data_IF_437627676898
#
_entry.id   IF_437627676898
#
_cell.length_a   1.000
_cell.length_b   1.000
_cell.length_c   1.000
_cell.angle_alpha   90.00
_cell.angle_beta   90.00
_cell.angle_gamma   90.00
#
_symmetry.space_group_name_H-M   'P 1'
#
loop_
_entity.id
_entity.type
_entity.pdbx_description
1 polymer ?
#
# COMPACT_ATOMS: atom_id res chain seq x y z
N UNK A 1 -7.91 -33.43 1.36
CA UNK A 1 -8.38 -34.63 0.11
C UNK A 1 -7.92 -34.02 -1.57
N UNK A 2 -8.37 -32.97 -1.88
CA UNK A 2 -8.13 -32.08 -3.51
C UNK A 2 -6.98 -31.95 -4.34
N UNK A 3 -6.10 -31.78 -3.34
CA UNK A 3 -4.52 -31.70 -3.53
C UNK A 3 -3.83 -33.41 -3.52
N UNK A 4 -4.46 -34.09 -2.49
CA UNK A 4 -3.54 -35.57 -2.61
C UNK A 4 -4.62 -36.73 -3.29
N UNK A 5 -5.50 -36.45 -4.29
CA UNK A 5 -6.16 -37.31 -4.34
C UNK A 5 -5.93 -38.32 -5.51
N UNK A 6 -4.47 -38.30 -5.74
CA UNK A 6 -3.92 -39.40 -6.67
C UNK A 6 -3.35 -40.02 -6.17
N UNK A 7 -2.78 -40.11 -4.93
CA UNK A 7 -1.82 -40.44 -4.04
C UNK A 7 -2.42 -41.49 -3.16
N UNK A 8 -3.75 -41.42 -2.45
CA UNK A 8 -5.16 -41.84 -1.47
C UNK A 8 -6.52 -41.85 -2.31
N UNK A 9 -7.18 -42.64 -2.24
CA UNK A 9 -8.02 -43.37 -1.94
C UNK A 9 -9.32 -42.16 -1.39
N UNK A 10 -9.87 -41.52 -2.29
CA UNK A 10 -10.94 -40.87 -1.71
C UNK A 10 -11.77 -41.18 -0.53
N UNK A 11 -12.42 -42.11 -0.78
CA UNK A 11 -13.25 -43.10 0.47
C UNK A 11 -12.07 -43.33 1.49
N UNK A 12 -10.90 -43.52 1.64
CA UNK A 12 -10.28 -43.98 2.86
C UNK A 12 -9.70 -42.28 3.57
N UNK A 13 -9.76 -41.51 2.44
CA UNK A 13 -9.78 -39.97 3.01
C UNK A 13 -10.81 -39.44 3.65
N UNK A 14 -11.70 -39.82 3.60
CA UNK A 14 -13.22 -39.01 3.95
C UNK A 14 -13.87 -40.14 5.07
N UNK A 15 -13.46 -41.10 5.31
CA UNK A 15 -13.20 -41.44 6.37
C UNK A 15 -12.90 -41.46 7.40
N UNK A 16 -11.51 -41.04 7.39
CA UNK A 16 -10.57 -40.51 8.18
C UNK A 16 -11.04 -39.18 8.68
N UNK A 17 -11.43 -38.47 8.02
CA UNK A 17 -11.66 -36.55 8.13
C UNK A 17 -13.09 -37.02 8.59
N UNK A 18 -14.22 -38.06 9.00
CA UNK A 18 -15.40 -37.84 9.02
C UNK A 18 -16.24 -37.10 8.06
N UNK A 19 -16.01 -37.53 6.88
CA UNK A 19 -16.65 -36.38 5.83
C UNK A 19 -17.39 -37.33 4.87
N UNK A 20 -18.45 -37.06 4.01
CA UNK A 20 -19.40 -37.90 3.09
C UNK A 20 -18.28 -37.69 2.10
N UNK A 21 -18.28 -38.77 1.38
CA UNK A 21 -17.79 -38.38 0.11
C UNK A 21 -18.21 -37.68 -1.10
N UNK A 22 -19.46 -37.76 -1.30
CA UNK A 22 -20.80 -36.92 -2.09
C UNK A 22 -20.60 -35.48 -1.65
N UNK A 23 -20.24 -35.01 -0.32
CA UNK A 23 -20.06 -33.98 -0.11
C UNK A 23 -18.56 -32.85 -0.12
N UNK A 24 -17.77 -34.03 -0.65
CA UNK A 24 -16.18 -33.93 -0.85
C UNK A 24 -16.73 -33.36 -2.84
N UNK A 25 -17.19 -34.34 -3.29
CA UNK A 25 -17.83 -33.98 -5.04
C UNK A 25 -18.56 -32.71 -5.28
N UNK A 26 -19.48 -32.71 -4.37
CA UNK A 26 -20.48 -31.48 -4.69
C UNK A 26 -19.21 -30.10 -4.38
N UNK A 27 -19.14 -30.15 -3.07
CA UNK A 27 -18.12 -29.25 -2.77
C UNK A 27 -16.56 -29.16 -4.37
N UNK A 28 -16.23 -30.01 -4.59
CA UNK A 28 -15.63 -29.95 -5.53
C UNK A 28 -16.09 -29.35 -7.08
N UNK A 29 -17.27 -29.45 -7.00
CA UNK A 29 -18.24 -28.88 -8.16
C UNK A 29 -18.93 -27.69 -8.03
N UNK A 30 -18.66 -27.29 -6.56
CA UNK A 30 -19.47 -26.05 -6.37
C UNK A 30 -18.51 -24.64 -7.31
N UNK A 31 -18.89 -23.82 -7.98
CA UNK A 31 -18.28 -22.70 -8.00
C UNK A 31 -17.95 -21.75 -7.10
N UNK A 32 -17.85 -20.81 -7.52
CA UNK A 32 -17.48 -19.40 -6.59
C UNK A 32 -18.75 -18.72 -6.34
N UNK A 33 -18.78 -18.64 -4.83
CA UNK A 33 -20.18 -18.40 -4.16
C UNK A 33 -20.42 -16.79 -4.77
N UNK A 34 -21.47 -16.52 -4.26
CA UNK A 34 -22.34 -15.24 -4.94
C UNK A 34 -21.38 -14.46 -4.21
N UNK A 35 -21.26 -14.17 -2.56
CA UNK A 35 -20.84 -13.21 -1.78
C UNK A 35 -19.22 -13.33 -2.00
N UNK A 36 -18.47 -14.37 -2.42
CA UNK A 36 -17.41 -14.28 -3.05
C UNK A 36 -17.28 -13.51 -4.01
N UNK A 37 -17.85 -13.57 -5.22
CA UNK A 37 -17.84 -12.61 -6.40
C UNK A 37 -17.95 -11.09 -6.08
N UNK A 38 -19.06 -11.21 -5.00
CA UNK A 38 -19.65 -9.66 -4.57
C UNK A 38 -17.91 -8.67 -3.91
N UNK A 39 -17.84 -9.92 -2.97
CA UNK A 39 -16.36 -9.37 -2.32
C UNK A 39 -15.58 -8.81 -2.81
N UNK A 40 -14.89 -9.89 -4.26
CA UNK A 40 -13.82 -9.46 -5.13
C UNK A 40 -14.31 -7.97 -5.57
N UNK A 41 -15.39 -8.22 -6.11
CA UNK A 41 -15.91 -6.99 -6.57
C UNK A 41 -15.71 -5.64 -6.29
N UNK A 42 -16.22 -5.72 -4.51
CA UNK A 42 -16.08 -4.56 -3.89
C UNK A 42 -14.48 -4.50 -3.28
N UNK A 43 -13.39 -5.22 -3.27
CA UNK A 43 -11.92 -5.48 -3.35
C UNK A 43 -11.33 -4.89 -4.46
N UNK A 44 -12.21 -4.86 -5.60
CA UNK A 44 -11.13 -4.28 -7.08
C UNK A 44 -11.56 -3.18 -7.05
N UNK A 45 -13.19 -2.54 -7.08
CA UNK A 45 -12.78 -1.00 -6.52
C UNK A 45 -12.27 0.02 -5.74
N UNK A 46 -12.03 -0.34 -4.36
CA UNK A 46 -10.99 -0.19 -3.53
C UNK A 46 -9.70 0.16 -3.24
N UNK A 47 -9.04 -1.24 -4.29
CA UNK A 47 -8.00 -1.05 -4.84
C UNK A 47 -7.30 0.42 -6.20
N UNK A 48 -8.97 0.42 -6.48
CA UNK A 48 -8.89 1.52 -8.06
C UNK A 48 -8.70 2.61 -7.35
N UNK A 49 -9.79 2.89 -6.30
CA UNK A 49 -9.67 4.38 -5.63
C UNK A 49 -8.50 4.27 -4.42
N UNK A 50 -7.83 3.59 -4.11
CA UNK A 50 -6.58 4.06 -3.39
C UNK A 50 -5.74 4.17 -4.24
N UNK A 51 -5.22 3.99 -5.56
CA UNK A 51 -4.42 3.63 -6.63
C UNK A 51 -5.30 5.63 -6.98
N UNK A 52 -5.93 6.09 -7.18
CA UNK A 52 -7.21 7.37 -7.61
C UNK A 52 -6.26 8.39 -6.45
N UNK A 53 -6.43 7.76 -5.36
CA UNK A 53 -6.63 8.79 -4.51
C UNK A 53 -4.81 8.94 -3.97
N UNK A 54 -3.85 8.44 -4.94
CA UNK A 54 -2.46 8.21 -4.51
C UNK A 54 -2.12 7.79 -3.25
N UNK A 55 -3.14 6.59 -2.98
CA UNK A 55 -2.55 5.91 -1.63
C UNK A 55 -2.47 6.87 -0.56
N UNK A 56 -3.22 8.28 -0.57
CA UNK A 56 -2.80 9.02 0.86
C UNK A 56 -4.73 9.08 1.58
N UNK A 57 -5.54 8.69 1.02
CA UNK A 57 -6.75 8.45 1.54
C UNK A 57 -6.84 7.12 2.52
N UNK A 58 -7.29 7.24 4.37
CA UNK A 58 -7.59 6.34 4.83
C UNK A 58 -8.85 5.78 4.44
N UNK A 59 -9.41 4.58 5.34
CA UNK A 59 -10.57 4.16 5.42
C UNK A 59 -12.07 5.22 5.16
N UNK A 60 -11.81 6.12 6.15
CA UNK A 60 -12.95 6.78 6.31
C UNK A 60 -13.15 7.75 5.10
N UNK A 61 -11.88 8.53 4.37
CA UNK A 61 -12.28 9.12 3.12
C UNK A 61 -12.28 8.45 2.23
N UNK A 62 -11.88 7.29 2.10
CA UNK A 62 -12.05 6.26 0.96
C UNK A 62 -13.62 5.69 0.61
N UNK A 63 -14.17 5.72 1.95
CA UNK A 63 -15.66 5.36 1.92
C UNK A 63 -16.43 6.63 1.27
N UNK A 64 -16.36 7.87 1.88
CA UNK A 64 -16.75 8.79 1.45
C UNK A 64 -16.62 9.21 -0.16
N UNK A 65 -15.07 8.81 -0.59
CA UNK A 65 -14.81 9.09 -1.98
C UNK A 65 -15.45 7.96 -2.87
N UNK A 66 -15.37 6.47 -2.39
CA UNK A 66 -16.95 5.89 -2.87
C UNK A 66 -18.01 5.99 -2.71
N UNK A 67 -18.73 6.95 -1.81
CA UNK A 67 -20.28 7.10 -1.88
C UNK A 67 -20.06 8.42 -2.86
N UNK A 68 -19.49 9.25 -3.14
CA UNK A 68 -19.35 9.98 -3.96
C UNK A 68 -19.22 9.53 -5.74
N UNK A 69 -18.53 8.62 -6.05
CA UNK A 69 -18.89 7.62 -7.10
C UNK A 69 -19.70 7.26 -6.69
N UNK A 70 -20.89 7.14 -6.28
CA UNK A 70 -22.52 6.33 -6.71
C UNK A 70 -22.59 4.78 -5.47
N UNK A 71 -20.66 4.44 -5.44
CA UNK A 71 -21.14 3.39 -4.78
C UNK A 71 -21.04 3.17 -3.27
N UNK A 72 -22.05 2.74 -2.93
CA UNK A 72 -22.57 2.13 -1.70
C UNK A 72 -22.12 0.81 -1.27
N UNK A 73 -20.87 1.71 -0.01
CA UNK A 73 -20.15 0.72 0.95
C UNK A 73 -20.12 1.03 2.37
N UNK A 74 -20.09 0.29 3.35
CA UNK A 74 -19.78 0.30 4.91
C UNK A 74 -18.77 0.71 4.75
N UNK A 75 -18.23 0.86 6.13
CA UNK A 75 -17.01 2.13 6.56
C UNK A 75 -16.21 0.65 6.66
N UNK A 76 -16.69 -0.26 7.45
CA UNK A 76 -16.72 -1.61 7.97
C UNK A 76 -15.85 -2.71 7.01
N UNK A 77 -16.84 -2.60 6.03
CA UNK A 77 -16.46 -3.17 4.51
C UNK A 77 -15.02 -2.46 4.03
N UNK A 78 -14.82 -1.29 3.77
CA UNK A 78 -13.46 -0.51 3.25
C UNK A 78 -12.16 -1.09 4.10
N UNK A 79 -12.49 -0.95 5.67
CA UNK A 79 -11.43 -0.96 6.68
C UNK A 79 -11.35 -2.40 6.32
N UNK A 80 -12.00 -3.44 6.52
CA UNK A 80 -11.95 -4.98 6.24
C UNK A 80 -10.82 -5.42 4.69
N UNK A 81 -11.39 -4.53 3.81
CA UNK A 81 -10.59 -4.98 2.61
C UNK A 81 -9.34 -4.33 2.18
N UNK A 82 -8.75 -2.63 2.64
CA UNK A 82 -7.78 -2.20 3.20
C UNK A 82 -6.81 -3.28 3.79
N UNK A 83 -7.21 -3.54 4.98
CA UNK A 83 -6.60 -4.34 6.06
C UNK A 83 -6.22 -5.70 5.55
N UNK A 84 -7.15 -6.30 4.75
CA UNK A 84 -7.03 -8.27 4.09
C UNK A 84 -5.71 -7.49 2.96
N UNK A 85 -5.76 -6.79 2.34
CA UNK A 85 -5.31 -6.55 1.08
C UNK A 85 -3.67 -5.53 1.46
N UNK A 86 -3.31 -5.54 2.53
CA UNK A 86 -2.23 -4.48 3.03
C UNK A 86 -2.13 -3.33 2.67
N UNK A 87 -3.45 -2.19 2.07
CA UNK A 87 -3.28 -1.22 1.59
C UNK A 87 -3.18 -0.22 2.78
N UNK A 88 -2.36 0.28 2.68
CA UNK A 88 -1.81 1.36 3.96
C UNK A 88 -1.41 3.16 3.44
N UNK A 89 -1.65 3.68 3.73
CA UNK A 89 -1.87 4.82 3.63
C UNK A 89 -0.63 5.65 3.58
N UNK A 90 0.20 6.03 2.02
CA UNK A 90 1.23 6.54 1.96
C UNK A 90 0.96 8.39 2.80
N UNK A 91 2.30 8.59 3.61
CA UNK A 91 2.35 9.87 3.87
C UNK A 91 3.32 10.57 3.14
N UNK A 92 3.78 11.39 2.71
CA UNK A 92 4.62 12.23 1.97
C UNK A 92 5.37 12.81 3.21
N UNK A 93 6.34 12.73 3.48
CA UNK A 93 7.80 13.35 3.86
C UNK A 93 7.73 14.70 3.64
N UNK A 94 6.67 15.73 4.77
CA UNK A 94 7.40 17.32 4.19
C UNK A 94 8.42 17.38 3.99
N UNK A 95 8.61 18.19 2.70
CA UNK A 95 9.64 18.57 2.42
C UNK A 95 10.09 19.93 3.19
N UNK A 96 11.03 19.77 3.84
CA UNK A 96 11.56 21.16 5.14
C UNK A 96 12.75 21.82 3.95
N UNK A 97 12.47 22.69 3.75
CA UNK A 97 13.40 23.80 3.04
C UNK A 97 14.15 24.72 4.56
N UNK A 98 15.36 23.95 4.74
CA UNK A 98 16.04 24.46 5.64
C UNK A 98 16.23 25.47 5.70
N UNK A 99 16.58 26.19 4.01
CA UNK A 99 17.01 27.92 4.20
C UNK A 99 16.10 28.87 3.69
N UNK A 100 15.71 29.54 4.47
CA UNK A 100 15.23 30.44 4.59
C UNK A 100 15.67 32.10 3.12
N UNK A 101 15.53 31.52 2.06
CA UNK A 101 16.35 32.53 1.02
C UNK A 101 15.63 33.91 1.03
N UNK A 102 14.24 34.25 1.49
CA UNK A 102 13.48 35.52 1.65
C UNK A 102 14.09 36.06 3.37
N UNK A 103 14.90 36.79 3.07
CA UNK A 103 15.45 37.20 4.60
C UNK A 103 16.37 38.84 3.73
N UNK A 104 16.33 39.66 4.71
CA UNK A 104 16.63 41.20 4.41
C UNK A 104 18.56 40.97 5.36
N UNK A 105 19.24 40.14 5.00
CA UNK A 105 20.58 39.82 5.29
C UNK A 105 21.06 39.74 3.87
N UNK A 106 22.40 40.16 3.66
CA UNK A 106 23.52 40.35 2.55
C UNK A 106 23.18 39.15 1.78
N UNK A 107 22.87 38.88 0.48
CA UNK A 107 22.67 37.78 -0.25
C UNK A 107 24.03 37.93 -1.33
N UNK A 108 24.93 37.07 -0.75
CA UNK A 108 25.89 36.59 -1.74
C UNK A 108 25.51 35.80 -3.23
N UNK A 109 26.53 36.73 -4.05
CA UNK A 109 26.17 35.38 -5.33
C UNK A 109 27.14 34.04 -4.93
N UNK A 110 26.37 32.56 -5.38
CA UNK A 110 26.52 31.63 -5.59
C UNK A 110 27.89 31.71 -6.62
N UNK A 111 29.11 31.69 -6.16
CA UNK A 111 30.47 31.36 -7.30
C UNK A 111 31.00 30.28 -7.73
N UNK A 112 30.09 29.36 -6.96
CA UNK A 112 30.36 27.76 -7.08
C UNK A 112 29.51 27.29 -8.17
N UNK A 113 28.28 27.74 -8.42
CA UNK A 113 27.03 27.10 -9.17
C UNK A 113 27.24 25.68 -9.23
N UNK A 114 27.62 25.11 -8.62
CA UNK A 114 27.38 23.41 -8.64
C UNK A 114 28.94 22.86 -9.39
N UNK A 115 29.32 23.77 -10.10
CA UNK A 115 30.17 23.48 -10.55
C UNK A 115 32.04 22.56 -9.97
N UNK A 116 31.86 21.73 -9.45
CA UNK A 116 32.18 20.58 -8.81
C UNK A 116 33.96 20.06 -9.93
N UNK A 117 34.01 20.34 -10.94
CA UNK A 117 35.30 20.27 -11.69
C UNK A 117 36.31 21.18 -11.75
N UNK A 118 37.14 21.05 -10.92
CA UNK A 118 38.17 22.06 -10.07
C UNK A 118 39.36 21.45 -11.31
N UNK A 119 40.61 22.10 -12.01
CA UNK A 119 41.86 21.57 -12.21
C UNK A 119 42.96 21.39 -11.48
N UNK A 120 42.84 22.52 -10.15
CA UNK A 120 43.99 22.31 -9.17
C UNK A 120 43.36 21.83 -8.09
N UNK A 121 43.94 21.90 -6.59
CA UNK A 121 43.68 21.80 -5.31
C UNK A 121 43.60 23.53 -5.02
N UNK A 122 42.80 23.56 -3.64
CA UNK A 122 42.45 24.60 -3.35
C UNK A 122 41.73 25.63 -3.88
N UNK A 123 40.50 25.32 -5.12
CA UNK A 123 40.17 26.44 -5.91
C UNK A 123 38.70 26.66 -5.36
N UNK A 124 38.32 25.30 -4.55
CA UNK A 124 36.74 25.54 -3.86
C UNK A 124 36.82 24.76 -2.66
N UNK A 125 36.21 25.52 -1.45
CA UNK A 125 36.13 25.24 -0.30
C UNK A 125 34.89 25.18 0.14
N UNK A 126 34.03 23.91 0.68
CA UNK A 126 32.89 23.90 1.02
C UNK A 126 33.02 22.77 2.44
N UNK A 127 32.83 23.25 3.69
CA UNK A 127 32.10 23.18 5.01
C UNK A 127 30.66 22.57 4.88
N UNK A 128 30.39 21.89 5.87
CA UNK A 128 29.09 21.41 6.81
C UNK A 128 29.02 21.51 8.20
N UNK A 129 28.16 22.19 9.30
CA UNK A 129 28.16 22.24 10.66
C UNK A 129 27.39 20.96 10.66
N UNK A 130 27.98 19.86 11.78
CA UNK A 130 27.56 19.30 12.84
C UNK A 130 27.22 19.68 13.85
N UNK A 131 25.64 19.99 13.70
CA UNK A 131 25.05 20.04 15.26
C UNK A 131 25.53 18.97 16.57
N UNK A 132 26.35 18.99 17.34
CA UNK A 132 26.50 18.11 18.29
C UNK A 132 25.35 18.20 19.39
N UNK A 133 24.75 17.51 19.48
CA UNK A 133 23.61 17.37 21.08
C UNK A 133 24.45 17.20 22.22
N UNK A 134 24.49 18.73 22.94
CA UNK A 134 24.45 18.98 24.19
C UNK A 134 23.39 18.14 25.30
N UNK A 135 23.36 17.48 25.96
CA UNK A 135 22.24 17.27 26.61
C UNK A 135 22.52 17.71 28.08
#
# INVERSE_FOLDING_TARGET
MKQKRYSFPITLMARLLHVSVSCFYDWLKRGVSKRTIQRNQQTILVKIAHEETRQSYGYIRLTKYLQAQGIKMSMYAVRQIKALNHLYCKRHKRFKRTTNSDHNRAIYENLLEQQFSMTRPNQAWSSDITYIWTV
#
